data_IF_380342910938
#
_entry.id   IF_380342910938
#
_cell.length_a   1.000
_cell.length_b   1.000
_cell.length_c   1.000
_cell.angle_alpha   90.00
_cell.angle_beta   90.00
_cell.angle_gamma   90.00
#
_symmetry.space_group_name_H-M   'P 1'
#
loop_
_entity.id
_entity.type
_entity.pdbx_description
1 polymer ?
#
# COMPACT_ATOMS: atom_id res chain seq x y z
N UNK A 1 25.64 2.06 -0.37
CA UNK A 1 25.02 1.75 0.37
C UNK A 1 24.21 0.16 0.20
N UNK A 2 24.38 -0.95 0.89
CA UNK A 2 23.84 -2.44 0.76
C UNK A 2 22.66 -2.35 0.23
N UNK A 3 22.47 -2.97 -0.96
CA UNK A 3 20.65 -3.17 -1.03
C UNK A 3 20.10 -4.12 -0.31
N UNK A 4 20.57 -4.80 1.10
CA UNK A 4 20.40 -5.41 2.13
C UNK A 4 19.66 -4.38 2.75
N UNK A 5 20.23 -3.02 3.11
CA UNK A 5 19.96 -2.35 4.04
C UNK A 5 19.01 -1.41 4.05
N UNK A 6 18.43 -1.16 2.85
CA UNK A 6 17.00 -0.66 1.57
C UNK A 6 16.55 -1.16 1.70
N UNK A 7 16.46 -2.91 1.76
CA UNK A 7 15.70 -4.05 1.69
C UNK A 7 14.87 -3.92 2.93
N UNK A 8 15.64 -4.51 4.06
CA UNK A 8 14.95 -4.59 5.59
C UNK A 8 14.56 -3.45 6.30
N UNK A 9 15.04 -2.56 5.60
CA UNK A 9 14.00 -0.96 5.80
C UNK A 9 12.83 -0.99 5.35
N UNK A 10 12.56 -0.68 3.67
CA UNK A 10 11.09 -0.87 2.91
C UNK A 10 10.53 -2.57 3.84
N UNK A 11 10.97 -3.31 3.63
CA UNK A 11 9.84 -4.71 4.51
C UNK A 11 9.32 -3.92 5.71
N UNK A 12 10.23 -3.39 6.43
CA UNK A 12 9.80 -2.66 7.95
C UNK A 12 8.55 -1.85 7.64
N UNK A 13 8.81 -0.83 6.90
CA UNK A 13 7.54 -0.09 6.66
C UNK A 13 6.39 -0.45 6.01
N UNK A 14 6.32 -1.80 5.09
CA UNK A 14 5.41 -2.41 4.33
C UNK A 14 5.08 -3.13 5.54
N UNK A 15 5.43 -3.64 5.81
CA UNK A 15 4.13 -4.84 7.33
C UNK A 15 4.15 -3.61 8.55
N UNK A 16 4.65 -2.14 8.52
CA UNK A 16 3.73 -1.44 9.28
C UNK A 16 2.09 -0.97 8.47
N UNK A 17 2.49 -0.68 7.31
CA UNK A 17 0.81 -0.17 6.39
C UNK A 17 0.15 -1.78 6.57
N UNK A 18 0.89 -2.75 6.49
CA UNK A 18 0.19 -3.87 6.35
C UNK A 18 -0.89 -3.95 7.67
N UNK A 19 -0.34 -3.76 8.87
CA UNK A 19 -0.64 -4.32 10.14
C UNK A 19 -1.29 -3.02 10.31
N UNK A 20 -1.56 -1.92 9.61
CA UNK A 20 -2.39 -0.57 10.08
C UNK A 20 -3.70 -0.61 8.72
N UNK A 21 -3.32 -1.13 8.21
CA UNK A 21 -4.78 -1.30 6.78
C UNK A 21 -6.06 -2.47 7.67
N UNK A 22 -5.94 -2.95 8.27
CA UNK A 22 -6.53 -4.21 9.08
C UNK A 22 -7.38 -3.17 9.57
N UNK A 23 -6.28 -2.80 11.01
CA UNK A 23 -7.27 -1.74 12.01
C UNK A 23 -8.11 -0.58 11.21
N UNK A 24 -8.30 -0.57 9.64
CA UNK A 24 -9.28 0.36 9.37
C UNK A 24 -10.39 -0.20 9.14
N UNK A 25 -11.15 -1.81 9.25
CA UNK A 25 -11.70 -2.52 9.13
C UNK A 25 -13.35 -1.97 9.98
N UNK A 26 -14.46 -1.66 9.85
CA UNK A 26 -15.10 -1.26 10.83
C UNK A 26 -15.48 -2.82 11.37
N UNK A 27 -15.34 -3.11 12.55
CA UNK A 27 -16.38 -3.93 12.95
C UNK A 27 -18.02 -4.20 12.80
N UNK A 28 -18.86 -5.22 12.22
CA UNK A 28 -19.83 -5.33 11.80
C UNK A 28 -21.21 -4.98 13.55
N UNK A 29 -21.89 -3.69 13.78
CA UNK A 29 -22.65 -3.71 14.61
C UNK A 29 -23.80 -4.74 15.40
N UNK A 30 -24.01 -5.42 13.82
CA UNK A 30 -25.46 -6.88 13.89
C UNK A 30 -24.39 -8.54 14.44
N UNK A 31 -24.95 -8.83 15.36
CA UNK A 31 -23.86 -10.44 15.43
C UNK A 31 -24.81 -11.55 14.44
N UNK A 32 -25.61 -11.09 13.44
CA UNK A 32 -26.08 -11.78 11.97
C UNK A 32 -25.60 -11.55 10.75
N UNK A 33 -25.40 -12.83 9.73
CA UNK A 33 -24.45 -12.55 8.65
C UNK A 33 -25.10 -11.18 7.91
N UNK A 34 -26.50 -10.61 8.06
CA UNK A 34 -26.88 -9.57 7.12
C UNK A 34 -26.27 -8.16 7.64
N UNK A 35 -25.58 -8.27 8.92
CA UNK A 35 -25.09 -7.22 9.35
C UNK A 35 -23.35 -6.84 8.83
N UNK A 36 -22.68 -8.45 8.36
CA UNK A 36 -21.64 -8.40 7.81
C UNK A 36 -21.55 -7.56 5.77
N UNK A 37 -22.82 -7.78 5.62
CA UNK A 37 -23.06 -7.70 3.97
C UNK A 37 -23.31 -6.05 3.79
N UNK A 38 -23.63 -5.60 4.91
CA UNK A 38 -23.62 -4.05 4.48
C UNK A 38 -22.42 -3.41 4.11
N UNK A 39 -20.94 -4.53 5.25
CA UNK A 39 -19.58 -4.29 4.91
C UNK A 39 -18.73 -4.42 4.20
N UNK A 40 -19.42 -5.28 3.42
CA UNK A 40 -18.97 -6.45 2.56
C UNK A 40 -17.70 -5.06 1.44
N UNK A 41 -18.51 -4.62 1.12
CA UNK A 41 -17.87 -3.54 0.09
C UNK A 41 -16.47 -2.98 0.40
N UNK A 42 -16.48 -2.14 1.88
CA UNK A 42 -15.28 -1.86 2.62
C UNK A 42 -14.96 -3.09 2.92
N UNK A 43 -14.38 -4.20 2.91
CA UNK A 43 -14.06 -5.45 3.40
C UNK A 43 -13.06 -5.92 1.89
N UNK A 44 -14.28 -5.48 0.86
CA UNK A 44 -13.30 -5.89 -0.13
C UNK A 44 -12.28 -4.77 -0.77
N UNK A 45 -12.18 -3.38 -0.39
CA UNK A 45 -11.63 -2.51 -1.20
C UNK A 45 -10.06 -2.66 -0.01
N UNK A 46 -10.85 -2.81 1.21
CA UNK A 46 -9.29 -3.50 2.04
C UNK A 46 -8.22 -4.97 1.41
N UNK A 47 -9.41 -6.23 1.49
CA UNK A 47 -8.49 -7.01 0.42
C UNK A 47 -7.73 -6.96 -0.46
N UNK A 48 -7.93 -5.55 -1.70
CA UNK A 48 -7.73 -5.54 -2.85
C UNK A 48 -6.54 -4.39 -2.55
N UNK A 49 -6.59 -3.78 -1.18
CA UNK A 49 -5.53 -2.65 -1.10
C UNK A 49 -4.40 -3.96 -0.38
N UNK A 50 -4.53 -4.94 0.46
CA UNK A 50 -3.72 -5.72 1.05
C UNK A 50 -3.07 -6.32 0.21
N UNK A 51 -3.81 -6.73 -1.26
CA UNK A 51 -2.92 -8.02 -2.06
C UNK A 51 -2.29 -6.52 -3.10
N UNK A 52 -2.68 -5.28 -3.69
CA UNK A 52 -1.72 -4.51 -4.19
C UNK A 52 -0.42 -4.02 -3.57
N UNK A 53 -0.71 -4.01 -1.78
CA UNK A 53 0.41 -3.34 -1.44
C UNK A 53 1.28 -5.14 -1.15
N UNK A 54 0.41 -5.95 -1.28
CA UNK A 54 1.70 -7.58 -1.68
C UNK A 54 2.51 -7.49 -2.54
N UNK A 55 1.79 -6.84 -3.62
CA UNK A 55 2.47 -7.08 -5.07
C UNK A 55 3.58 -5.82 -5.26
N UNK A 56 2.99 -4.89 -4.57
CA UNK A 56 4.16 -4.04 -4.89
C UNK A 56 5.33 -4.70 -3.55
N UNK A 57 5.40 -5.19 -2.89
CA UNK A 57 6.28 -5.42 -1.91
C UNK A 57 6.91 -6.86 -2.40
N UNK A 58 6.22 -7.90 -3.58
CA UNK A 58 6.88 -8.93 -3.74
C UNK A 58 7.94 -8.51 -5.11
N UNK A 59 7.29 -7.17 -5.68
CA UNK A 59 8.05 -6.80 -7.12
C UNK A 59 9.52 -6.41 -6.64
N UNK A 60 9.22 -5.30 -5.01
CA UNK A 60 10.15 -4.52 -4.92
C UNK A 60 11.48 -5.61 -4.34
N UNK A 61 11.23 -6.54 -3.38
CA UNK A 61 11.95 -7.49 -2.86
C UNK A 61 12.72 -8.51 -3.75
N UNK A 62 11.94 -8.85 -4.84
CA UNK A 62 12.45 -9.30 -6.19
C UNK A 62 13.44 -8.79 -6.64
N UNK A 63 13.45 -7.17 -7.16
CA UNK A 63 14.49 -5.98 -7.85
C UNK A 63 15.56 -6.19 -6.76
N UNK A 64 15.45 -5.97 -5.64
CA UNK A 64 16.56 -5.31 -4.96
C UNK A 64 17.40 -6.89 -4.85
N UNK A 65 16.83 -7.79 -4.55
CA UNK A 65 17.99 -9.09 -4.39
C UNK A 65 18.88 -9.30 -5.92
N UNK A 66 18.28 -8.81 -6.76
CA UNK A 66 18.94 -8.73 -8.02
C UNK A 66 20.11 -7.29 -8.50
N UNK A 67 20.15 -6.45 -7.13
CA UNK A 67 20.62 -5.03 -7.21
C UNK A 67 21.53 -5.33 -6.21
N UNK A 68 23.34 -5.04 -6.74
CA UNK A 68 24.66 -4.81 -6.04
C UNK A 68 24.92 -3.60 -5.59
N UNK A 69 24.12 -2.19 -6.46
CA UNK A 69 24.97 -0.95 -5.77
C UNK A 69 23.62 -0.02 -5.31
N UNK A 70 23.89 0.29 -3.91
CA UNK A 70 21.98 1.66 -4.02
C UNK A 70 23.01 2.62 -3.64
N UNK A 71 22.99 4.01 -5.04
CA UNK A 71 22.86 5.13 -4.63
C UNK A 71 21.73 6.41 -4.29
N UNK A 72 22.36 7.37 -4.03
CA UNK A 72 20.91 8.07 -3.42
C UNK A 72 19.98 8.39 -4.49
N UNK A 73 19.72 8.15 -5.68
CA UNK A 73 18.13 8.14 -6.65
C UNK A 73 17.77 7.00 -6.36
N UNK A 74 18.29 6.41 -6.32
CA UNK A 74 17.51 4.97 -5.88
C UNK A 74 17.08 4.90 -3.82
N UNK A 75 17.62 6.38 -3.56
CA UNK A 75 16.98 6.12 -2.02
C UNK A 75 15.95 6.99 -1.82
N UNK A 76 15.98 8.01 -2.85
CA UNK A 76 14.80 9.00 -2.81
C UNK A 76 13.47 8.18 -3.82
N UNK A 77 13.61 7.59 -4.64
CA UNK A 77 12.78 6.99 -5.47
C UNK A 77 11.81 5.20 -4.41
N UNK A 78 12.68 4.82 -3.83
CA UNK A 78 12.22 4.14 -2.42
C UNK A 78 11.68 4.50 -2.03
N UNK A 79 11.52 6.18 -0.62
CA UNK A 79 10.90 6.66 -0.52
C UNK A 79 9.85 7.47 -1.26
N UNK A 80 9.54 7.60 -2.36
CA UNK A 80 8.27 7.87 -3.06
C UNK A 80 7.35 6.91 -3.19
N UNK A 81 7.78 5.69 -3.22
CA UNK A 81 7.01 4.54 -3.36
C UNK A 81 6.47 4.47 -1.74
N UNK A 82 7.66 3.98 -1.07
CA UNK A 82 6.94 4.41 0.74
C UNK A 82 5.91 5.11 0.88
N UNK A 83 6.08 6.82 0.44
CA UNK A 83 5.29 8.01 0.59
C UNK A 83 4.03 7.04 0.22
N UNK A 84 3.62 7.07 -0.69
CA UNK A 84 2.35 6.83 -1.78
C UNK A 84 1.78 5.52 -0.93
N UNK A 85 2.69 4.31 -0.81
CA UNK A 85 2.18 3.08 -0.18
C UNK A 85 1.74 3.69 1.48
N UNK A 86 2.07 4.54 2.10
CA UNK A 86 1.56 5.01 3.14
C UNK A 86 0.49 5.60 3.47
N UNK A 87 -0.05 6.26 2.36
CA UNK A 87 -1.07 6.63 2.30
C UNK A 87 -2.53 5.91 2.03
N UNK A 88 -2.38 4.53 1.63
CA UNK A 88 -2.96 3.18 1.45
C UNK A 88 -4.30 3.15 2.20
N UNK A 89 -3.62 3.31 3.84
CA UNK A 89 -4.33 3.45 5.19
C UNK A 89 -5.73 4.15 4.91
N UNK A 90 -5.18 5.64 5.08
CA UNK A 90 -5.92 6.78 5.00
C UNK A 90 -6.42 6.74 3.78
N UNK A 91 -6.79 6.68 2.80
CA UNK A 91 -7.89 6.10 1.42
C UNK A 91 -8.75 5.24 1.91
N UNK A 92 -8.18 4.19 2.26
CA UNK A 92 -9.41 3.03 2.86
C UNK A 92 -10.45 3.58 3.54
N UNK A 93 -9.57 4.21 4.67
CA UNK A 93 -10.58 4.99 6.22
C UNK A 93 -11.45 5.80 5.22
N UNK A 94 -10.59 6.63 4.54
CA UNK A 94 -11.89 7.89 4.23
C UNK A 94 -12.71 7.16 3.12
N UNK A 95 -12.98 6.25 2.65
CA UNK A 95 -14.13 5.13 1.56
C UNK A 95 -14.80 4.62 2.89
N UNK A 96 -14.44 3.99 4.25
CA UNK A 96 -15.02 2.97 4.99
C UNK A 96 -15.99 4.28 5.52
N UNK A 97 -15.04 5.86 5.68
CA UNK A 97 -16.04 6.69 6.30
C UNK A 97 -17.51 7.27 5.93
N UNK A 98 -16.87 7.37 4.52
CA UNK A 98 -17.76 8.31 3.58
C UNK A 98 -18.26 7.24 2.51
N UNK A 99 -18.67 6.06 2.57
CA UNK A 99 -19.21 5.12 1.29
C UNK A 99 -18.00 5.60 0.55
N UNK A 100 -18.17 4.96 -1.19
CA UNK A 100 -17.49 5.09 -2.40
C UNK A 100 -18.12 6.14 -3.03
N UNK A 101 -17.79 7.31 -2.75
CA UNK A 101 -18.05 8.81 -3.19
C UNK A 101 -16.74 9.24 -4.04
N UNK A 102 -17.57 9.45 -5.13
CA UNK A 102 -16.31 10.26 -6.38
C UNK A 102 -14.86 10.46 -6.08
N UNK A 103 -15.17 11.87 -4.42
CA UNK A 103 -13.29 11.97 -4.38
C UNK A 103 -12.58 11.40 -3.31
N UNK A 104 -12.82 10.32 -2.35
CA UNK A 104 -12.35 9.29 -1.84
C UNK A 104 -11.99 8.24 -2.72
N UNK A 105 -12.89 7.72 -3.78
CA UNK A 105 -12.64 6.61 -4.69
C UNK A 105 -11.67 7.45 -5.69
N UNK A 106 -11.45 8.07 -6.09
CA UNK A 106 -10.42 9.19 -7.04
C UNK A 106 -9.38 9.56 -6.28
N UNK A 107 -8.98 9.58 -4.90
CA UNK A 107 -8.23 9.91 -4.23
C UNK A 107 -6.92 8.22 -3.75
N UNK A 108 -8.40 7.15 -3.79
CA UNK A 108 -7.34 5.78 -3.71
C UNK A 108 -6.70 5.63 -5.50
N UNK A 109 -7.85 6.07 -6.04
CA UNK A 109 -6.58 5.57 -7.61
C UNK A 109 -5.35 6.39 -7.62
N UNK A 110 -5.37 7.44 -7.40
CA UNK A 110 -4.59 8.89 -7.69
C UNK A 110 -2.94 8.19 -6.62
N UNK A 111 -3.36 7.86 -5.32
CA UNK A 111 -2.23 7.19 -4.41
C UNK A 111 -1.86 5.41 -5.42
N UNK A 112 -3.02 4.82 -5.57
CA UNK A 112 -2.23 3.82 -6.68
C UNK A 112 -1.66 4.12 -7.06
N UNK A 113 -1.81 5.28 -8.20
CA UNK A 113 -1.01 5.70 -9.74
C UNK A 113 0.12 5.92 -9.23
N UNK A 114 0.14 6.80 -7.96
CA UNK A 114 1.74 7.11 -7.42
C UNK A 114 2.84 6.45 -7.02
N UNK A 115 2.27 5.02 -6.45
CA UNK A 115 2.71 4.25 -5.98
C UNK A 115 2.91 3.29 -7.26
N UNK A 116 2.42 3.09 -8.36
CA UNK A 116 3.19 2.61 -9.67
C UNK A 116 3.77 3.31 -10.42
N UNK A 117 3.78 4.51 -10.74
CA UNK A 117 5.00 5.09 -11.26
C UNK A 117 6.27 5.53 -10.38
N UNK A 118 6.03 5.57 -9.13
CA UNK A 118 7.22 5.89 -8.07
C UNK A 118 7.93 4.54 -7.99
N UNK A 119 7.59 3.48 -8.39
CA UNK A 119 7.54 1.88 -8.44
C UNK A 119 8.76 2.22 -9.90
N UNK A 120 8.07 2.55 -10.58
CA UNK A 120 8.47 2.45 -11.79
C UNK A 120 9.75 3.61 -12.09
N UNK A 121 9.79 4.39 -11.55
CA UNK A 121 11.37 5.31 -11.56
C UNK A 121 12.37 4.55 -10.58
N UNK A 122 11.83 4.02 -9.59
CA UNK A 122 13.00 3.14 -8.71
C UNK A 122 13.25 2.03 -9.61
N UNK A 123 12.72 1.38 -10.44
CA UNK A 123 13.00 0.50 -11.40
C UNK A 123 14.18 0.64 -12.30
N UNK A 124 13.89 2.11 -12.76
CA UNK A 124 14.69 3.06 -13.66
C UNK A 124 15.97 2.63 -13.29
N UNK A 125 16.10 3.52 -11.97
CA UNK A 125 17.70 3.37 -10.85
C UNK A 125 18.10 2.11 -11.15
N UNK A 126 17.80 1.14 -10.91
CA UNK A 126 18.24 -0.04 -11.16
C UNK A 126 18.93 -0.70 -12.03
#
# INVERSE_FOLDING_TARGET
MSASRLEAFTDGVIAIIITIMVLEIRVPHGSDLASLEADMPVLSAYVLSYVNVGIFWNNHHHMLHVTERVNGKVLWANLALLFWLSLVPFVIRWINDTGFTALPTAAYGIVLVGAAVSYQMLEHQI
#
